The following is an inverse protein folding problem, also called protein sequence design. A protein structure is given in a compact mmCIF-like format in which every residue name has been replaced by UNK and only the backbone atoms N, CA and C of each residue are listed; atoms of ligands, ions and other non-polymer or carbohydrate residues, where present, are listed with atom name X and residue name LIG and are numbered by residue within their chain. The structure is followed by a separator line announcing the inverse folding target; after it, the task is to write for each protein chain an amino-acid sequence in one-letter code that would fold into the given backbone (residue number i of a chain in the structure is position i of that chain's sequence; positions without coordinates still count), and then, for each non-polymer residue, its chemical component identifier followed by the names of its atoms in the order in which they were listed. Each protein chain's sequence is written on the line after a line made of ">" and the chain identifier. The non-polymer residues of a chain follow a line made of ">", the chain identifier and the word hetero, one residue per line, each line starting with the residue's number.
data_IF_306430549259
#
_entry.id   IF_306430549259
#
_cell.length_a   1.000
_cell.length_b   1.000
_cell.length_c   1.000
_cell.angle_alpha   90.00
_cell.angle_beta   90.00
_cell.angle_gamma   90.00
#
_symmetry.space_group_name_H-M   'P 1'
#
loop_
_entity.id
_entity.type
_entity.pdbx_description
1 polymer ?
#
# COMPACT_ATOMS: atom_id res chain seq x y z
N UNK A 1 -5.71 -19.93 8.61
CA UNK A 1 -5.07 -19.67 7.58
C UNK A 1 -4.85 -18.09 7.21
N UNK A 2 -3.59 -17.26 7.15
CA UNK A 2 -3.17 -17.18 6.08
C UNK A 2 -1.80 -17.34 6.74
N UNK A 3 -0.38 -17.51 7.11
CA UNK A 3 0.61 -17.16 7.72
C UNK A 3 1.95 -16.69 6.79
N UNK A 4 1.98 -15.95 7.22
CA UNK A 4 3.80 -15.47 5.92
C UNK A 4 4.61 -14.50 6.75
N UNK A 5 5.60 -15.11 7.15
CA UNK A 5 6.50 -15.26 7.64
C UNK A 5 7.33 -14.04 8.17
N UNK A 6 7.26 -13.82 9.74
CA UNK A 6 8.59 -13.69 10.49
C UNK A 6 9.15 -12.03 10.02
N UNK A 7 9.01 -11.15 10.74
CA UNK A 7 10.61 -10.17 10.51
C UNK A 7 10.14 -8.96 11.27
N UNK A 8 9.48 -8.55 13.01
CA UNK A 8 9.71 -7.63 13.64
C UNK A 8 8.27 -6.60 13.49
N UNK A 9 7.84 -6.22 13.94
CA UNK A 9 6.88 -5.06 14.07
C UNK A 9 6.38 -4.20 13.01
N UNK A 10 5.33 -5.49 11.94
CA UNK A 10 5.03 -4.08 11.05
C UNK A 10 3.71 -3.51 11.29
N UNK A 11 4.42 -2.13 10.76
CA UNK A 11 3.69 -1.19 11.06
C UNK A 11 2.25 -1.04 10.15
N UNK A 12 1.30 0.27 10.43
CA UNK A 12 0.20 0.22 9.61
C UNK A 12 0.96 0.88 8.26
N UNK A 13 1.47 1.28 7.95
CA UNK A 13 2.14 1.98 6.76
C UNK A 13 2.81 0.36 6.17
N UNK A 14 3.64 0.08 6.60
CA UNK A 14 4.30 -1.63 6.01
C UNK A 14 2.63 -2.20 5.50
N UNK A 15 1.88 -2.46 6.20
CA UNK A 15 0.28 -3.17 5.76
C UNK A 15 -0.17 -2.48 4.64
N UNK A 16 -0.12 -1.31 4.50
CA UNK A 16 -0.28 -0.16 3.43
C UNK A 16 -0.09 -0.16 1.98
N UNK A 17 1.69 -0.80 2.07
CA UNK A 17 2.34 -0.87 1.00
C UNK A 17 2.67 -2.22 0.42
N UNK A 18 2.26 -2.87 1.29
CA UNK A 18 2.19 -4.84 0.77
C UNK A 18 0.95 -4.44 0.21
N UNK A 19 -0.47 -4.25 0.88
CA UNK A 19 -1.51 -4.25 -0.01
C UNK A 19 -1.49 -3.41 -1.04
N UNK A 20 -1.53 -2.02 -1.34
CA UNK A 20 -1.10 -1.34 -2.64
C UNK A 20 0.00 -2.15 -3.98
N UNK A 21 0.98 -2.60 -3.31
CA UNK A 21 2.14 -3.34 -3.90
C UNK A 21 1.24 -4.93 -4.78
N UNK A 22 0.14 -5.30 -3.78
CA UNK A 22 -0.19 -6.69 -4.28
C UNK A 22 -1.27 -6.26 -5.62
N UNK A 23 -2.11 -5.33 -5.37
CA UNK A 23 -2.93 -4.97 -5.87
C UNK A 23 -2.37 -4.17 -7.26
N UNK A 24 -1.06 -3.46 -7.50
CA UNK A 24 -0.94 -3.83 -8.85
C UNK A 24 0.26 -4.35 -9.24
N UNK A 25 0.97 -5.64 -8.23
CA UNK A 25 1.51 -6.56 -9.27
C UNK A 25 0.72 -8.10 -9.42
N UNK A 26 -0.05 -8.15 -8.43
CA UNK A 26 -0.87 -9.64 -8.47
C UNK A 26 -2.41 -9.06 -8.96
N UNK A 27 -2.76 -8.73 -8.86
CA UNK A 27 -4.55 -8.11 -8.83
C UNK A 27 -4.47 -7.45 -9.95
N UNK A 28 -3.29 -6.63 -10.68
CA UNK A 28 -3.54 -6.07 -11.67
C UNK A 28 -4.74 -4.66 -11.91
N UNK A 29 -5.20 -4.63 -10.44
CA UNK A 29 -6.22 -3.80 -10.22
C UNK A 29 -5.86 -2.34 -10.43
N UNK A 30 -4.81 -1.86 -10.45
CA UNK A 30 -3.82 -0.42 -10.41
C UNK A 30 -2.97 -0.90 -11.84
N UNK A 31 -3.17 0.08 -12.73
CA UNK A 31 -2.03 -0.01 -13.81
C UNK A 31 -1.35 1.42 -13.44
N UNK A 32 -0.72 1.45 -15.17
CA UNK A 32 0.36 2.48 -15.20
C UNK A 32 -1.02 3.29 -15.75
N UNK A 33 -0.68 4.77 -14.64
CA UNK A 33 -2.16 5.67 -15.42
C UNK A 33 -3.07 6.08 -14.48
N UNK A 34 -3.53 4.73 -13.49
CA UNK A 34 -4.52 4.83 -12.24
C UNK A 34 -4.07 5.62 -11.77
N UNK A 35 -5.25 6.17 -11.20
CA UNK A 35 -5.11 7.10 -10.11
C UNK A 35 -5.39 6.61 -8.63
N UNK A 36 -4.14 6.37 -7.98
CA UNK A 36 -4.42 6.12 -6.49
C UNK A 36 -4.87 6.90 -5.42
N UNK A 37 -6.36 6.79 -5.05
CA UNK A 37 -6.90 8.06 -3.98
C UNK A 37 -6.29 7.36 -2.91
N UNK A 38 -5.55 8.32 -2.25
CA UNK A 38 -5.58 8.34 -0.73
C UNK A 38 -6.64 8.16 0.47
N UNK A 39 -7.38 8.80 0.27
CA UNK A 39 -8.91 8.85 0.83
C UNK A 39 -9.53 7.44 1.21
N UNK A 40 -9.64 7.05 0.00
CA UNK A 40 -9.80 5.87 -0.43
C UNK A 40 -9.02 4.69 0.33
N UNK A 41 -7.90 4.62 0.22
CA UNK A 41 -7.17 3.72 1.01
C UNK A 41 -7.30 4.08 2.47
N UNK A 42 -7.27 5.12 2.87
CA UNK A 42 -7.11 5.51 4.34
C UNK A 42 -8.79 5.11 5.06
N UNK A 43 -9.55 5.45 4.31
CA UNK A 43 -11.15 4.96 4.95
C UNK A 43 -11.12 3.10 4.93
N UNK A 44 -10.78 3.00 3.96
CA UNK A 44 -10.95 1.36 3.93
C UNK A 44 -9.59 0.28 5.28
N UNK A 45 -8.49 1.05 5.37
CA UNK A 45 -7.95 1.28 6.59
C UNK A 45 -8.24 1.23 7.56
N UNK A 46 -9.69 2.51 7.87
CA UNK A 46 -9.59 2.96 9.34
C UNK A 46 -8.52 3.73 10.14
N UNK A 47 -7.90 4.26 8.97
CA UNK A 47 -6.59 5.37 9.64
C UNK A 47 -6.15 6.74 8.97
N UNK A 48 -5.41 7.06 9.46
CA UNK A 48 -5.40 8.57 9.09
C UNK A 48 -4.40 8.40 7.87
N UNK A 49 -4.68 9.70 6.79
CA UNK A 49 -3.93 10.34 5.74
C UNK A 49 -2.44 9.87 5.86
N UNK A 50 -1.76 10.34 6.65
CA UNK A 50 -0.31 10.61 6.69
C UNK A 50 0.25 9.33 6.69
N UNK A 51 0.19 7.69 7.28
CA UNK A 51 0.63 6.65 7.12
C UNK A 51 0.19 5.96 5.42
N UNK A 52 -0.64 6.94 4.91
CA UNK A 52 -0.59 6.04 3.41
C UNK A 52 0.02 6.58 2.83
N UNK A 53 0.12 8.26 3.01
CA UNK A 53 1.42 8.96 1.95
C UNK A 53 2.57 8.64 2.34
N UNK A 54 3.06 8.10 3.62
CA UNK A 54 4.38 7.63 3.64
C UNK A 54 4.29 5.58 2.87
N UNK A 55 3.42 5.31 2.89
CA UNK A 55 2.88 4.38 2.16
C UNK A 55 3.31 4.11 0.96
N UNK A 56 2.47 5.22 0.26
CA UNK A 56 2.72 5.70 -1.20
C UNK A 56 4.38 6.24 -1.96
N UNK A 57 4.52 6.67 -0.49
CA UNK A 57 6.04 7.19 -1.02
C UNK A 57 7.30 6.48 -1.10
N UNK A 58 6.94 5.29 -0.09
CA UNK A 58 7.83 4.20 -0.03
C UNK A 58 7.77 3.43 -2.06
N UNK A 59 6.38 3.19 -2.42
CA UNK A 59 6.21 2.85 -3.12
C UNK A 59 6.79 2.94 -4.53
N UNK A 60 6.76 4.94 -4.77
CA UNK A 60 7.65 5.79 -5.45
C UNK A 60 8.78 5.68 -5.51
N UNK A 61 9.10 5.24 -4.13
CA UNK A 61 11.05 5.19 -4.39
C UNK A 61 11.15 3.26 -4.68
N UNK A 62 10.44 2.71 -5.02
CA UNK A 62 10.55 1.37 -5.59
C UNK A 62 10.00 1.74 -7.24
N UNK A 63 9.75 2.69 -7.55
CA UNK A 63 9.75 2.80 -9.07
C UNK A 63 7.92 2.37 -9.11
N UNK A 64 7.12 1.76 -8.42
CA UNK A 64 5.83 1.40 -8.48
C UNK A 64 4.40 2.54 -8.91
N UNK A 65 4.74 3.48 -8.32
CA UNK A 65 3.62 4.49 -8.48
C UNK A 65 4.48 5.86 -8.60
N UNK A 66 3.88 6.72 -9.10
CA UNK A 66 4.27 8.42 -9.45
C UNK A 66 3.45 9.15 -9.43
#
# INVERSE_FOLDING_TARGET
>A
MVNKKCGSNETITSQVVNYIRNQILVSKKYKKGDKIVESKIAEKFNISRAPVREALRRLESHGLVT
#
